data_IF_279471298415
#
_entry.id   IF_279471298415
#
_cell.length_a   1.000
_cell.length_b   1.000
_cell.length_c   1.000
_cell.angle_alpha   90.00
_cell.angle_beta   90.00
_cell.angle_gamma   90.00
#
_symmetry.space_group_name_H-M   'P 1'
#
loop_
_entity.id
_entity.type
_entity.pdbx_description
1 polymer ?
#
# COMPACT_ATOMS: atom_id res chain seq x y z
N UNK A 1 -2.44 -5.78 10.17
CA UNK A 1 -0.68 -5.85 11.21
C UNK A 1 -0.55 -5.32 12.58
N UNK A 2 -0.29 -6.28 13.29
CA UNK A 2 0.65 -5.08 14.31
C UNK A 2 1.63 -4.10 14.72
N UNK A 3 2.16 -3.26 15.42
CA UNK A 3 2.84 -1.85 15.22
C UNK A 3 4.34 -2.72 15.23
N UNK A 4 4.42 -3.85 15.87
CA UNK A 4 6.22 -4.03 16.16
C UNK A 4 6.50 -4.65 14.66
N UNK A 5 5.47 -5.28 14.00
CA UNK A 5 6.14 -5.81 12.49
C UNK A 5 5.92 -4.68 11.58
N UNK A 6 4.93 -3.75 12.52
CA UNK A 6 4.46 -2.84 10.66
C UNK A 6 5.76 -2.38 9.73
N UNK A 7 6.66 -1.71 10.48
CA UNK A 7 7.80 -1.17 10.13
C UNK A 7 9.00 -1.95 9.20
N UNK A 8 8.65 -3.19 8.81
CA UNK A 8 9.30 -4.43 7.84
C UNK A 8 8.61 -4.57 6.72
N UNK A 9 7.38 -4.24 6.24
CA UNK A 9 6.86 -3.94 5.70
C UNK A 9 6.42 -2.35 4.69
N UNK A 10 6.03 -2.63 3.53
CA UNK A 10 5.66 -1.53 3.08
C UNK A 10 4.00 -1.12 3.46
N UNK A 11 3.45 -0.23 3.89
CA UNK A 11 1.98 -0.20 4.24
C UNK A 11 0.80 0.71 3.28
N UNK A 12 0.22 0.47 3.40
CA UNK A 12 -0.60 1.16 2.49
C UNK A 12 -1.76 1.94 3.04
N UNK A 13 -2.93 2.76 2.67
CA UNK A 13 -3.94 2.89 3.12
C UNK A 13 -4.90 3.34 1.83
N UNK A 14 -6.40 2.93 2.16
CA UNK A 14 -7.02 2.50 1.30
C UNK A 14 -8.18 3.75 1.74
N UNK A 15 -8.86 3.92 0.30
CA UNK A 15 -10.11 4.81 0.80
C UNK A 15 -11.43 3.51 1.06
N UNK A 16 -13.11 4.04 1.28
CA UNK A 16 -14.33 3.64 1.06
C UNK A 16 -13.96 2.59 0.23
N UNK A 17 -14.11 2.89 -1.57
CA UNK A 17 -13.94 2.17 -2.48
C UNK A 17 -12.76 0.88 -2.51
N UNK A 18 -12.15 0.79 -1.75
CA UNK A 18 -10.56 -0.43 -1.78
C UNK A 18 -9.83 0.47 -2.69
N UNK A 19 -9.65 1.73 -2.84
CA UNK A 19 -8.57 2.19 -3.63
C UNK A 19 -7.58 2.77 -2.44
N UNK A 20 -6.04 2.33 -3.14
CA UNK A 20 -5.02 2.89 -2.66
C UNK A 20 -4.36 4.05 -2.80
N UNK A 21 -4.79 5.04 -1.47
CA UNK A 21 -4.38 6.87 -1.86
C UNK A 21 -3.28 7.19 -1.12
N UNK A 22 -2.34 5.94 -0.60
CA UNK A 22 -1.00 6.56 0.02
C UNK A 22 -0.48 5.11 0.22
N UNK A 23 0.97 5.27 0.06
CA UNK A 23 2.05 3.83 0.17
C UNK A 23 3.00 4.57 0.60
N UNK A 24 3.43 3.86 1.76
CA UNK A 24 5.17 4.08 2.21
C UNK A 24 5.73 2.55 2.10
N UNK A 25 6.91 2.68 2.16
CA UNK A 25 7.59 1.64 2.13
C UNK A 25 8.05 1.50 3.67
N UNK A 26 8.32 0.69 4.44
CA UNK A 26 8.90 0.25 5.56
C UNK A 26 9.07 1.64 6.52
N UNK A 27 7.87 2.34 7.08
CA UNK A 27 7.95 3.43 7.32
C UNK A 27 8.33 3.81 9.07
N UNK A 28 8.51 4.44 9.65
CA UNK A 28 9.25 4.03 11.04
C UNK A 28 8.84 5.71 11.44
N UNK A 29 8.84 5.64 12.94
CA UNK A 29 8.20 6.84 13.93
C UNK A 29 7.49 7.14 13.42
N UNK A 30 7.12 8.92 13.36
CA UNK A 30 5.81 9.72 12.81
C UNK A 30 5.37 8.99 11.57
N UNK A 31 6.11 8.65 10.68
CA UNK A 31 5.57 8.23 9.29
C UNK A 31 4.78 6.88 9.25
N UNK A 32 5.05 6.22 10.31
CA UNK A 32 4.50 4.74 10.94
C UNK A 32 3.34 4.75 11.66
N UNK A 33 3.17 5.59 12.51
CA UNK A 33 2.12 6.08 13.03
C UNK A 33 1.11 6.91 11.74
N UNK A 34 1.30 8.02 11.17
CA UNK A 34 0.91 8.27 9.64
C UNK A 34 -0.24 7.62 8.76
N UNK A 35 0.38 6.51 9.10
CA UNK A 35 -0.42 4.92 7.94
C UNK A 35 -1.23 4.14 8.82
N UNK A 36 -2.02 4.52 10.15
CA UNK A 36 -3.05 3.87 10.66
C UNK A 36 -4.01 3.96 9.99
N UNK A 37 -4.50 2.61 9.69
CA UNK A 37 -5.82 3.06 8.93
C UNK A 37 -7.20 2.22 9.59
N UNK A 38 -8.37 2.48 9.56
CA UNK A 38 -9.44 1.58 10.28
C UNK A 38 -9.42 0.76 9.82
N UNK A 39 -9.15 -0.50 10.04
CA UNK A 39 -9.17 -2.09 9.46
C UNK A 39 -11.01 -2.53 9.49
N UNK A 40 -11.83 -1.76 9.99
CA UNK A 40 -12.83 -2.64 10.06
C UNK A 40 -13.44 -2.30 9.05
N UNK A 41 -13.07 -1.70 7.66
CA UNK A 41 -13.31 -1.59 6.35
C UNK A 41 -13.21 -2.81 6.03
N UNK A 42 -12.61 -3.64 5.74
CA UNK A 42 -12.19 -4.91 5.66
C UNK A 42 -12.35 -5.90 6.54
N UNK A 43 -13.55 -5.51 7.29
CA UNK A 43 -14.69 -7.01 7.84
C UNK A 43 -13.80 -7.34 9.40
N UNK A 44 -12.49 -6.81 9.86
CA UNK A 44 -12.31 -6.99 11.74
C UNK A 44 -13.45 -6.10 12.43
N UNK A 45 -13.59 -6.59 13.56
CA UNK A 45 -14.02 -6.13 14.25
C UNK A 45 -13.23 -5.15 15.26
N UNK A 46 -14.20 -3.97 15.78
CA UNK A 46 -13.35 -2.85 16.32
C UNK A 46 -12.39 -3.47 17.49
N UNK A 47 -12.66 -4.18 18.25
CA UNK A 47 -11.23 -4.68 18.55
C UNK A 47 -9.94 -5.29 18.20
N UNK A 48 -10.35 -5.83 16.71
CA UNK A 48 -9.17 -6.26 16.02
C UNK A 48 -8.48 -4.85 15.51
N UNK A 49 -9.45 -4.55 14.55
CA UNK A 49 -8.96 -2.95 14.24
C UNK A 49 -7.96 -2.05 15.21
N UNK A 50 -8.71 -2.04 16.72
CA UNK A 50 -7.76 -1.33 17.31
C UNK A 50 -5.95 -2.53 17.91
N UNK A 51 -6.29 -3.56 17.66
CA UNK A 51 -4.79 -4.65 17.76
C UNK A 51 -3.81 -4.58 16.29
N UNK A 52 -4.98 -4.35 15.48
CA UNK A 52 -4.57 -4.48 13.82
C UNK A 52 -4.21 -2.91 12.81
N UNK A 53 -4.15 -1.96 13.46
CA UNK A 53 -4.37 -0.76 12.82
C UNK A 53 -3.53 -0.09 11.44
N UNK A 54 -2.90 -1.30 10.41
CA UNK A 54 -2.15 -0.74 9.38
C UNK A 54 -2.50 -2.40 8.43
N UNK A 55 -2.29 -1.91 7.55
CA UNK A 55 -2.35 -2.88 5.99
C UNK A 55 -1.13 -3.31 5.57
N UNK A 56 -0.55 -3.90 5.26
CA UNK A 56 0.74 -4.30 4.70
C UNK A 56 0.73 -4.92 3.56
N UNK A 57 1.73 -4.63 2.27
CA UNK A 57 2.18 -5.09 1.19
C UNK A 57 2.74 -6.39 1.34
N UNK A 58 2.21 -7.48 0.72
CA UNK A 58 2.63 -8.69 0.88
C UNK A 58 3.49 -8.94 -0.38
N UNK A 59 4.18 -7.69 -1.10
CA UNK A 59 4.89 -7.47 -2.00
C UNK A 59 4.29 -8.36 -3.89
N UNK A 60 2.91 -8.64 -3.73
CA UNK A 60 2.25 -9.65 -5.18
C UNK A 60 1.57 -8.18 -5.75
N UNK A 61 1.82 -8.00 -6.61
CA UNK A 61 0.90 -6.99 -7.67
C UNK A 61 0.14 -7.83 -8.86
N UNK A 62 -0.66 -7.30 -9.25
CA UNK A 62 -1.37 -7.54 -10.47
C UNK A 62 -1.58 -6.40 -11.33
N UNK A 63 -1.08 -6.49 -12.28
CA UNK A 63 -0.84 -5.63 -13.20
C UNK A 63 -1.61 -5.55 -14.65
N UNK A 64 -2.43 -4.91 -15.40
CA UNK A 64 -2.50 -5.12 -16.83
C UNK A 64 -1.55 -5.08 -17.40
N UNK A 65 -0.92 -5.73 -18.17
CA UNK A 65 0.11 -5.88 -19.08
C UNK A 65 0.76 -4.18 -19.86
N UNK A 66 -0.50 -3.50 -20.54
CA UNK A 66 0.04 -2.87 -20.96
C UNK A 66 0.32 -1.30 -20.27
N UNK A 67 -0.50 -1.32 -19.13
CA UNK A 67 0.05 -0.39 -17.73
C UNK A 67 1.48 -1.23 -17.34
N UNK A 68 1.85 -1.90 -16.84
CA UNK A 68 3.44 -2.87 -16.46
C UNK A 68 4.20 -1.87 -17.47
N UNK A 69 3.77 -2.30 -19.18
CA UNK A 69 4.97 -1.28 -19.48
C UNK A 69 5.19 0.00 -20.08
N UNK A 70 3.54 0.33 -19.49
CA UNK A 70 4.06 2.16 -20.10
C UNK A 70 4.87 2.09 -18.26
N UNK A 71 4.80 1.90 -17.67
CA UNK A 71 5.49 2.48 -16.30
C UNK A 71 7.02 1.56 -16.27
N UNK A 72 7.03 0.87 -16.86
CA UNK A 72 8.47 0.30 -16.91
C UNK A 72 9.74 1.01 -17.57
N UNK A 73 9.37 1.03 -19.40
CA UNK A 73 9.39 1.71 -20.35
C UNK A 73 9.29 3.39 -20.27
N UNK A 74 8.49 4.11 -19.72
CA UNK A 74 8.39 5.69 -20.50
C UNK A 74 8.07 6.36 -18.92
N UNK A 75 7.12 5.60 -17.60
CA UNK A 75 6.87 6.89 -16.59
C UNK A 75 8.31 6.24 -15.46
N UNK A 76 8.82 5.83 -15.15
CA UNK A 76 9.64 5.68 -14.48
C UNK A 76 11.13 4.60 -15.15
N UNK A 77 11.87 4.68 -16.37
CA UNK A 77 13.03 3.81 -16.54
C UNK A 77 13.86 4.01 -15.57
N UNK A 78 14.37 4.53 -14.80
CA UNK A 78 15.64 4.37 -13.94
C UNK A 78 14.80 3.77 -12.48
N UNK A 79 13.81 3.66 -12.18
CA UNK A 79 13.33 2.95 -11.19
C UNK A 79 13.69 1.61 -11.30
N UNK A 80 14.45 1.12 -10.00
CA UNK A 80 14.79 -0.59 -9.87
C UNK A 80 13.58 -1.44 -8.81
N UNK A 81 13.14 -0.66 -7.91
CA UNK A 81 12.01 -1.48 -7.13
C UNK A 81 10.82 -1.01 -7.10
N UNK A 82 9.91 -2.00 -7.21
CA UNK A 82 8.55 -1.67 -6.84
C UNK A 82 7.98 -0.98 -5.56
N UNK A 83 8.38 -1.49 -4.99
CA UNK A 83 7.83 -1.05 -3.71
C UNK A 83 7.94 0.15 -2.92
N UNK A 84 9.17 0.61 -3.10
CA UNK A 84 9.57 1.71 -2.18
C UNK A 84 9.76 2.89 -3.86
N UNK A 85 9.79 2.71 -4.90
CA UNK A 85 9.72 3.77 -5.86
C UNK A 85 8.44 3.74 -6.75
N UNK A 86 8.49 2.45 -7.88
CA UNK A 86 7.14 2.41 -8.83
C UNK A 86 5.98 2.43 -8.07
N UNK A 87 5.28 1.52 -6.96
CA UNK A 87 4.27 1.64 -6.61
C UNK A 87 3.74 3.04 -6.08
N UNK A 88 4.46 3.62 -4.77
CA UNK A 88 4.14 5.03 -4.27
C UNK A 88 3.80 6.01 -5.23
N UNK A 89 4.48 6.08 -7.12
CA UNK A 89 4.39 7.11 -7.46
C UNK A 89 3.59 6.77 -8.49
N UNK A 90 2.56 5.44 -8.83
CA UNK A 90 1.79 4.70 -9.30
C UNK A 90 0.37 4.68 -8.87
N UNK A 91 0.39 5.34 -7.12
CA UNK A 91 -0.73 5.60 -6.39
C UNK A 91 -1.25 6.94 -6.99
N UNK A 92 -0.29 7.79 -7.35
CA UNK A 92 -0.60 9.12 -7.19
C UNK A 92 -1.29 9.41 -8.95
N UNK A 93 -0.84 8.61 -9.86
CA UNK A 93 -1.13 8.92 -11.40
C UNK A 93 -2.25 7.86 -11.91
N UNK A 94 -2.30 6.79 -11.09
CA UNK A 94 -3.43 5.94 -11.73
C UNK A 94 -4.03 5.11 -10.51
N UNK A 95 -5.51 4.18 -11.23
CA UNK A 95 -6.07 3.52 -10.02
C UNK A 95 -5.63 2.26 -9.70
N UNK A 96 -4.81 2.52 -8.22
CA UNK A 96 -3.93 1.27 -7.68
C UNK A 96 -5.01 0.47 -6.36
N UNK A 97 -5.49 -0.61 -6.87
CA UNK A 97 -6.39 -1.00 -5.63
C UNK A 97 -5.81 -2.08 -5.02
N UNK A 98 -6.49 -1.92 -3.94
CA UNK A 98 -6.26 -3.53 -2.85
C UNK A 98 -7.77 -4.82 -3.35
N UNK A 99 -7.11 -5.51 -3.94
CA UNK A 99 -7.88 -6.51 -4.34
C UNK A 99 -9.25 -7.19 -3.06
N UNK A 100 -10.05 -7.56 -3.52
CA UNK A 100 -11.46 -7.59 -2.48
C UNK A 100 -10.94 -8.72 -2.01
N UNK A 101 -10.84 -9.25 -0.63
CA UNK A 101 -11.17 -10.45 -0.26
C UNK A 101 -11.96 -11.55 -0.42
#
# INVERSE_FOLDING_TARGET
>A
MCCSRASDYGLMKIDNNGRIVQFAEKPKGPDLKAMQVDTTLLGLSKQEAKQFPYIASMGVYVFRTDVLLKLLRWSYPSCNDFGSEIIPSAVKDHNVQHPPA
#
